data_IF_481473959342
#
_entry.id   IF_481473959342
#
_cell.length_a   1.000
_cell.length_b   1.000
_cell.length_c   1.000
_cell.angle_alpha   90.00
_cell.angle_beta   90.00
_cell.angle_gamma   90.00
#
_symmetry.space_group_name_H-M   'P 1'
#
loop_
_entity.id
_entity.type
_entity.pdbx_description
1 polymer ?
#
# COMPACT_ATOMS: atom_id res chain seq x y z
N UNK A 1 18.95 -2.18 4.60
CA UNK A 1 17.49 -1.70 3.54
C UNK A 1 16.26 -2.16 4.11
N UNK A 2 15.64 -0.96 4.68
CA UNK A 2 14.77 -1.26 4.89
C UNK A 2 13.73 -2.39 4.24
N UNK A 3 13.44 -3.60 4.80
CA UNK A 3 12.23 -4.07 3.86
C UNK A 3 10.92 -3.86 4.23
N UNK A 4 10.57 -3.23 2.84
CA UNK A 4 9.40 -2.87 2.16
C UNK A 4 8.64 -4.40 2.05
N UNK A 5 7.67 -4.18 2.55
CA UNK A 5 6.90 -5.73 2.31
C UNK A 5 6.58 -5.60 0.66
N UNK A 6 6.37 -7.02 -0.14
CA UNK A 6 6.27 -7.04 -1.58
C UNK A 6 4.53 -6.88 -1.26
N UNK A 7 4.20 -5.66 -2.28
CA UNK A 7 2.68 -5.25 -2.51
C UNK A 7 2.20 -6.46 -2.95
N UNK A 8 1.15 -6.98 -2.22
CA UNK A 8 0.16 -8.25 -3.09
C UNK A 8 -0.35 -8.39 -4.73
N UNK A 9 -0.41 -6.85 -4.82
CA UNK A 9 -1.14 -6.44 -6.16
C UNK A 9 -0.13 -6.07 -7.47
N UNK A 10 1.24 -6.37 -6.75
CA UNK A 10 2.28 -6.25 -7.66
C UNK A 10 2.42 -7.39 -8.51
N UNK A 11 2.42 -8.38 -7.70
CA UNK A 11 2.71 -9.85 -8.51
C UNK A 11 1.08 -9.91 -9.34
N UNK A 12 -0.18 -9.39 -8.99
CA UNK A 12 -1.28 -10.04 -9.65
C UNK A 12 -0.89 -8.98 -11.22
N UNK A 13 -0.71 -7.51 -11.38
CA UNK A 13 -0.12 -7.03 -12.45
C UNK A 13 0.88 -7.71 -13.11
N UNK A 14 1.86 -8.29 -12.43
CA UNK A 14 3.42 -8.95 -13.40
C UNK A 14 2.37 -10.22 -14.03
N UNK A 15 1.71 -10.80 -13.43
CA UNK A 15 0.89 -12.06 -13.65
C UNK A 15 0.10 -11.27 -15.12
N UNK A 16 -0.86 -10.62 -14.97
CA UNK A 16 -1.52 -9.81 -16.02
C UNK A 16 -0.42 -9.45 -17.44
N UNK A 17 0.33 -9.12 -17.22
CA UNK A 17 1.66 -8.54 -18.07
C UNK A 17 1.67 -9.93 -18.85
N UNK A 18 2.54 -11.10 -18.23
CA UNK A 18 2.72 -12.13 -18.44
C UNK A 18 1.53 -13.03 -19.19
N UNK A 19 0.42 -12.88 -19.18
CA UNK A 19 -0.51 -13.41 -19.49
C UNK A 19 -1.06 -12.52 -21.00
N UNK A 20 -0.89 -11.77 -21.21
CA UNK A 20 -0.97 -10.31 -22.13
C UNK A 20 0.06 -10.84 -23.43
N UNK A 21 0.93 -11.17 -22.76
CA UNK A 21 2.68 -11.44 -23.40
C UNK A 21 2.43 -12.73 -24.55
N UNK A 22 2.26 -14.00 -23.66
CA UNK A 22 1.55 -14.99 -24.05
C UNK A 22 0.55 -14.79 -25.04
N UNK A 23 -0.49 -14.38 -24.49
CA UNK A 23 -1.50 -14.30 -25.90
C UNK A 23 -1.06 -13.54 -26.95
N UNK A 24 -0.18 -12.63 -27.00
CA UNK A 24 0.24 -12.16 -28.10
C UNK A 24 1.35 -13.08 -29.30
N UNK A 25 1.61 -13.72 -28.23
CA UNK A 25 2.80 -15.16 -29.31
C UNK A 25 1.52 -15.81 -29.60
N UNK A 26 0.74 -15.98 -28.90
CA UNK A 26 0.01 -16.99 -29.83
C UNK A 26 -0.84 -16.50 -30.98
N UNK A 27 -1.44 -14.83 -30.81
CA UNK A 27 -1.53 -14.23 -31.99
C UNK A 27 -1.05 -14.33 -33.14
N UNK A 28 0.49 -14.08 -32.72
CA UNK A 28 1.26 -14.10 -33.62
C UNK A 28 1.31 -15.36 -34.55
N UNK A 29 1.70 -16.93 -34.11
CA UNK A 29 2.03 -17.84 -34.39
C UNK A 29 0.23 -18.08 -35.40
N UNK A 30 -0.69 -17.93 -34.69
CA UNK A 30 -1.87 -18.06 -36.01
C UNK A 30 -1.83 -17.26 -36.88
N UNK A 31 -1.73 -16.15 -36.89
CA UNK A 31 -1.53 -15.05 -37.99
C UNK A 31 -0.60 -16.12 -39.32
N UNK A 32 0.49 -15.94 -38.81
CA UNK A 32 1.59 -16.39 -39.77
C UNK A 32 1.16 -18.34 -40.07
N UNK A 33 1.07 -18.61 -39.35
CA UNK A 33 0.37 -20.29 -40.06
C UNK A 33 -0.72 -20.37 -40.83
N UNK A 34 -1.17 -18.76 -41.17
CA UNK A 34 -2.45 -18.61 -42.34
C UNK A 34 -1.71 -18.61 -43.59
N UNK A 35 -0.55 -17.96 -43.65
CA UNK A 35 0.01 -17.34 -44.73
C UNK A 35 1.26 -18.75 -45.07
N UNK A 36 1.38 -20.00 -44.30
CA UNK A 36 2.57 -20.81 -45.13
C UNK A 36 3.77 -21.04 -44.67
N UNK A 37 4.31 -19.36 -44.24
CA UNK A 37 5.50 -19.16 -44.10
C UNK A 37 6.57 -20.04 -42.71
N UNK A 38 5.64 -20.88 -42.03
CA UNK A 38 6.42 -21.31 -40.83
C UNK A 38 7.26 -22.63 -41.42
N UNK A 39 8.14 -22.24 -42.28
CA UNK A 39 9.58 -23.38 -42.61
C UNK A 39 10.20 -23.30 -40.98
N UNK A 40 10.82 -24.63 -40.39
CA UNK A 40 11.36 -25.07 -39.43
C UNK A 40 12.39 -24.21 -38.26
N UNK A 41 12.90 -23.79 -37.38
CA UNK A 41 13.57 -23.67 -36.28
C UNK A 41 12.79 -22.34 -35.41
N UNK A 42 11.30 -21.60 -35.77
CA UNK A 42 10.86 -20.69 -34.87
C UNK A 42 10.08 -20.86 -34.41
N UNK A 43 9.36 -22.42 -34.90
CA UNK A 43 8.50 -23.33 -32.99
C UNK A 43 9.23 -23.47 -32.30
N UNK A 44 10.61 -23.87 -32.35
CA UNK A 44 11.15 -24.11 -31.21
C UNK A 44 11.41 -23.00 -30.61
N UNK A 45 12.04 -21.57 -30.54
CA UNK A 45 12.06 -20.77 -29.92
C UNK A 45 10.41 -20.28 -29.10
N UNK A 46 9.99 -19.94 -29.85
CA UNK A 46 8.19 -19.60 -29.96
C UNK A 46 8.36 -20.57 -28.25
N UNK A 47 7.86 -21.86 -28.96
CA UNK A 47 7.46 -22.83 -27.52
C UNK A 47 8.34 -22.48 -25.95
N UNK A 48 9.86 -22.23 -26.68
CA UNK A 48 10.73 -22.03 -25.34
C UNK A 48 10.07 -20.73 -24.76
N UNK A 49 9.89 -19.68 -25.57
CA UNK A 49 9.22 -18.30 -24.70
C UNK A 49 7.96 -19.08 -24.13
N UNK A 50 7.21 -19.47 -24.77
CA UNK A 50 5.94 -20.01 -23.94
C UNK A 50 5.88 -20.92 -23.07
N UNK A 51 6.84 -21.65 -22.76
CA UNK A 51 7.27 -22.12 -21.87
C UNK A 51 8.11 -21.24 -20.34
N UNK A 52 8.81 -20.63 -21.05
CA UNK A 52 9.31 -19.41 -19.93
C UNK A 52 8.20 -18.11 -19.41
N UNK A 53 7.22 -18.17 -20.38
CA UNK A 53 6.27 -17.27 -19.74
C UNK A 53 5.47 -18.45 -18.49
N UNK A 54 5.17 -19.29 -18.86
CA UNK A 54 4.39 -20.38 -18.42
C UNK A 54 4.89 -20.83 -17.08
N UNK A 55 6.47 -21.09 -16.96
CA UNK A 55 7.42 -21.31 -15.65
C UNK A 55 7.00 -19.76 -15.02
N UNK A 56 7.56 -18.79 -15.47
CA UNK A 56 7.51 -17.33 -14.52
C UNK A 56 6.43 -17.22 -14.08
N UNK A 57 4.70 -17.59 -14.91
CA UNK A 57 3.73 -17.37 -14.21
C UNK A 57 3.51 -18.15 -12.66
N UNK A 58 4.07 -19.50 -13.01
CA UNK A 58 4.39 -20.55 -12.26
C UNK A 58 4.94 -20.11 -10.98
N UNK A 59 6.41 -19.30 -10.94
CA UNK A 59 7.10 -18.99 -9.83
C UNK A 59 5.99 -17.45 -9.13
N UNK A 60 5.76 -17.05 -10.21
CA UNK A 60 4.66 -15.79 -9.19
C UNK A 60 3.66 -16.29 -8.32
N UNK A 61 3.13 -17.19 -8.71
CA UNK A 61 1.85 -17.73 -8.22
C UNK A 61 2.51 -18.73 -7.39
N UNK A 62 3.76 -19.43 -6.84
CA UNK A 62 3.78 -20.07 -5.85
C UNK A 62 4.26 -18.86 -4.31
N UNK A 63 3.23 -19.27 -3.33
CA UNK A 63 3.20 -18.56 -2.26
C UNK A 63 4.55 -18.98 -1.85
N UNK A 64 5.17 -20.72 -0.99
CA UNK A 64 6.16 -21.10 -0.54
C UNK A 64 7.17 -20.02 -0.92
N UNK A 65 7.47 -19.93 -2.18
CA UNK A 65 8.79 -19.30 -2.96
C UNK A 65 9.22 -18.07 -2.48
N UNK A 66 7.72 -17.59 -2.95
CA UNK A 66 8.35 -15.80 -2.25
C UNK A 66 8.23 -15.72 -1.00
N UNK A 67 8.08 -16.44 0.35
CA UNK A 67 8.19 -16.38 1.66
C UNK A 67 9.55 -17.21 1.34
N UNK A 68 10.00 -17.62 0.73
CA UNK A 68 11.64 -18.81 0.86
C UNK A 68 12.85 -17.35 0.40
N UNK A 69 12.81 -17.16 -0.67
CA UNK A 69 13.32 -15.98 -1.47
C UNK A 69 13.26 -14.62 -0.78
N UNK A 70 12.18 -14.04 -0.22
CA UNK A 70 11.77 -12.85 0.36
C UNK A 70 11.93 -12.06 -0.56
N UNK A 71 13.04 -11.21 -0.15
CA UNK A 71 13.77 -9.73 -0.97
C UNK A 71 14.05 -10.27 -2.44
N UNK A 72 14.37 -11.29 -2.70
CA UNK A 72 14.88 -11.75 -3.98
C UNK A 72 14.03 -12.09 -4.81
N UNK A 73 12.62 -12.55 -4.72
CA UNK A 73 11.50 -13.34 -5.06
C UNK A 73 12.08 -12.31 -6.20
N UNK A 74 11.28 -10.98 -6.22
CA UNK A 74 11.15 -10.50 -7.30
C UNK A 74 11.54 -10.21 -8.18
N UNK A 75 13.14 -9.78 -7.62
CA UNK A 75 14.25 -9.39 -8.54
C UNK A 75 14.60 -10.29 -9.62
N UNK A 76 14.78 -11.16 -9.05
CA UNK A 76 14.95 -12.60 -9.84
C UNK A 76 13.64 -12.98 -10.50
N UNK A 77 13.07 -13.00 -10.97
CA UNK A 77 11.37 -12.52 -11.35
C UNK A 77 11.67 -11.40 -12.81
N UNK A 78 11.69 -10.30 -12.09
CA UNK A 78 12.04 -9.40 -13.30
C UNK A 78 13.21 -9.59 -14.40
N UNK A 79 14.22 -10.05 -13.88
CA UNK A 79 15.62 -10.26 -14.43
C UNK A 79 15.39 -11.36 -15.83
N UNK A 80 14.77 -12.35 -15.24
CA UNK A 80 14.27 -13.41 -16.55
C UNK A 80 13.12 -12.92 -17.26
N UNK A 81 11.93 -11.91 -16.75
CA UNK A 81 11.33 -11.42 -17.50
C UNK A 81 12.39 -10.41 -18.64
N UNK A 82 13.55 -9.74 -18.40
CA UNK A 82 14.20 -9.30 -19.39
C UNK A 82 14.59 -10.24 -20.36
N UNK A 83 14.85 -11.25 -20.07
CA UNK A 83 15.84 -12.26 -20.84
C UNK A 83 14.44 -12.95 -21.96
N UNK A 84 13.43 -13.50 -21.18
CA UNK A 84 12.19 -13.37 -22.30
C UNK A 84 11.72 -12.09 -22.82
N UNK A 85 11.73 -11.16 -22.78
CA UNK A 85 11.48 -10.24 -23.50
C UNK A 85 12.28 -10.12 -24.79
N UNK A 86 13.26 -10.07 -24.28
CA UNK A 86 14.43 -9.86 -25.47
C UNK A 86 14.60 -11.23 -26.24
N UNK A 87 14.31 -12.22 -25.65
CA UNK A 87 13.78 -13.90 -26.23
C UNK A 87 12.79 -13.44 -27.67
N UNK A 88 11.40 -13.62 -27.24
CA UNK A 88 10.41 -12.81 -27.94
C UNK A 88 10.27 -11.56 -29.12
N UNK A 89 11.09 -10.74 -28.50
CA UNK A 89 10.89 -9.58 -29.42
C UNK A 89 12.18 -8.81 -29.90
N UNK A 90 13.37 -9.98 -29.54
CA UNK A 90 14.21 -10.14 -30.11
C UNK A 90 14.05 -10.34 -31.70
N UNK A 91 15.14 -10.27 -32.47
CA UNK A 91 15.13 -10.37 -33.77
C UNK A 91 15.65 -11.71 -34.19
N UNK A 92 15.82 -12.61 -33.00
CA UNK A 92 16.43 -14.27 -33.03
C UNK A 92 14.92 -14.72 -33.76
N UNK A 93 13.73 -14.59 -33.42
CA UNK A 93 12.74 -15.03 -33.75
C UNK A 93 12.09 -14.54 -35.09
N UNK A 94 12.58 -13.23 -35.86
CA UNK A 94 12.03 -12.49 -36.69
C UNK A 94 12.66 -12.51 -38.06
N UNK A 95 14.12 -13.00 -37.32
CA UNK A 95 15.48 -12.92 -38.43
C UNK A 95 15.04 -14.55 -39.60
N UNK A 96 14.43 -15.31 -38.83
CA UNK A 96 14.09 -16.54 -38.89
C UNK A 96 12.41 -16.60 -39.93
N UNK A 97 11.27 -15.71 -39.68
CA UNK A 97 10.04 -15.76 -40.35
C UNK A 97 10.33 -14.50 -41.00
N UNK A 98 10.79 -13.37 -41.13
CA UNK A 98 10.92 -12.62 -42.69
C UNK A 98 12.16 -11.77 -43.13
N UNK A 99 13.07 -12.67 -43.69
CA UNK A 99 14.95 -12.02 -43.83
C UNK A 99 15.13 -10.79 -44.65
N UNK A 100 13.59 -10.34 -44.67
CA UNK A 100 13.65 -9.23 -46.24
C UNK A 100 11.87 -8.23 -45.62
N UNK A 101 11.28 -8.40 -44.73
CA UNK A 101 10.46 -7.56 -45.18
C UNK A 101 10.17 -6.46 -43.63
N UNK A 102 10.67 -6.68 -42.89
CA UNK A 102 10.71 -5.06 -41.69
C UNK A 102 12.16 -4.36 -41.70
N UNK A 103 11.76 -3.09 -41.39
CA UNK A 103 11.96 -1.85 -41.34
C UNK A 103 12.57 -2.18 -40.04
N UNK A 104 14.27 -1.95 -39.23
CA UNK A 104 14.62 -2.05 -38.29
C UNK A 104 14.07 -1.39 -36.94
N UNK A 105 13.10 -0.17 -37.07
CA UNK A 105 12.63 0.87 -36.45
C UNK A 105 11.86 -0.02 -36.01
N UNK A 106 10.74 -0.83 -36.59
CA UNK A 106 9.50 -1.50 -35.81
C UNK A 106 9.69 -2.47 -34.71
N UNK A 107 10.88 -3.10 -35.14
CA UNK A 107 11.23 -4.27 -34.14
C UNK A 107 11.82 -2.93 -32.60
N UNK A 108 12.54 -2.26 -33.11
CA UNK A 108 13.37 -1.64 -31.62
C UNK A 108 11.84 -1.21 -30.98
N UNK A 109 11.01 -0.44 -31.46
CA UNK A 109 9.72 0.11 -30.36
C UNK A 109 9.47 -1.58 -29.80
N UNK A 110 8.80 -2.58 -30.17
CA UNK A 110 8.38 -3.38 -29.36
C UNK A 110 9.45 -3.96 -28.06
N UNK A 111 10.53 -4.00 -28.49
CA UNK A 111 11.64 -4.31 -27.18
C UNK A 111 11.41 -3.15 -26.08
N UNK A 112 11.33 -2.33 -26.29
CA UNK A 112 10.84 -0.69 -25.49
C UNK A 112 9.71 -1.08 -25.08
N UNK A 113 8.72 -1.36 -25.59
CA UNK A 113 6.90 -1.58 -24.66
C UNK A 113 7.13 -2.57 -23.77
N UNK A 114 7.74 -3.81 -24.19
CA UNK A 114 7.52 -5.02 -23.08
C UNK A 114 8.83 -4.83 -22.05
N UNK A 115 9.72 -4.21 -22.39
CA UNK A 115 10.99 -3.96 -21.42
C UNK A 115 10.51 -2.45 -20.31
N UNK A 116 9.86 -1.80 -21.02
CA UNK A 116 8.72 -0.93 -19.99
C UNK A 116 8.35 -1.07 -19.12
N UNK A 117 7.02 -2.42 -19.05
CA UNK A 117 6.70 -2.88 -17.82
C UNK A 117 7.34 -3.10 -16.98
N UNK A 118 7.85 -4.11 -16.99
CA UNK A 118 8.95 -4.66 -15.82
C UNK A 118 9.76 -3.39 -15.18
N UNK A 119 10.33 -2.47 -16.11
CA UNK A 119 10.97 -1.16 -15.12
C UNK A 119 9.77 -0.68 -14.71
N UNK A 120 8.63 -0.23 -15.16
CA UNK A 120 7.25 0.61 -13.90
C UNK A 120 7.51 -0.36 -12.45
N UNK A 121 7.69 -1.55 -12.82
CA UNK A 121 7.38 -2.32 -11.60
C UNK A 121 8.45 -2.45 -10.67
N UNK A 122 10.12 -2.39 -11.19
CA UNK A 122 11.31 -2.32 -10.51
C UNK A 122 10.98 -1.00 -9.87
N UNK A 123 10.84 0.01 -10.79
CA UNK A 123 10.74 1.44 -10.26
C UNK A 123 9.39 1.92 -8.86
N UNK A 124 8.35 1.30 -8.79
CA UNK A 124 6.85 1.05 -8.09
C UNK A 124 7.85 0.25 -6.64
N UNK A 125 8.24 -0.83 -6.95
CA UNK A 125 8.73 -1.96 -5.44
C UNK A 125 10.03 -0.78 -4.75
N UNK A 126 11.02 -0.91 -6.09
CA UNK A 126 12.28 -0.29 -5.33
C UNK A 126 12.69 0.91 -5.38
N UNK A 127 14.08 1.10 -5.08
CA UNK A 127 15.10 2.16 -5.10
C UNK A 127 15.31 2.51 -6.73
N UNK A 128 15.81 3.62 -7.22
CA UNK A 128 16.77 4.03 -8.25
C UNK A 128 17.55 3.39 -8.42
N UNK A 129 18.40 2.98 -7.46
CA UNK A 129 19.52 1.98 -7.67
C UNK A 129 19.48 0.40 -8.33
N UNK A 130 18.19 -0.01 -7.99
CA UNK A 130 17.51 -1.27 -8.67
C UNK A 130 17.23 -0.97 -10.36
N UNK A 131 16.04 -0.08 -10.20
CA UNK A 131 16.15 0.60 -12.03
C UNK A 131 17.36 1.27 -12.62
N UNK A 132 18.54 1.33 -12.12
CA UNK A 132 19.62 1.46 -12.68
C UNK A 132 20.27 0.42 -13.50
N UNK A 133 20.18 -0.88 -12.19
CA UNK A 133 20.60 -2.15 -12.74
C UNK A 133 19.71 -2.37 -13.77
N UNK A 134 18.83 -2.31 -13.44
CA UNK A 134 17.39 -2.83 -14.64
C UNK A 134 18.42 -2.65 -15.70
N UNK A 135 18.05 -0.90 -15.71
CA UNK A 135 18.41 -0.49 -17.34
C UNK A 135 19.63 -0.72 -18.00
N UNK A 136 21.02 -0.97 -17.08
CA UNK A 136 22.39 -1.49 -17.81
C UNK A 136 22.05 -3.08 -17.95
N UNK A 137 21.01 -3.81 -16.82
CA UNK A 137 21.21 -5.19 -17.38
C UNK A 137 20.41 -4.94 -18.72
N UNK A 138 19.75 -5.13 -18.91
CA UNK A 138 18.38 -4.83 -19.83
C UNK A 138 19.96 -4.44 -21.49
N UNK A 139 20.28 -3.14 -21.37
CA UNK A 139 21.16 -3.23 -22.63
C UNK A 139 22.33 -3.85 -22.28
N UNK A 140 23.04 -4.47 -21.49
CA UNK A 140 24.06 -5.09 -21.47
C UNK A 140 23.67 -6.37 -22.20
N UNK A 141 22.47 -7.22 -21.48
CA UNK A 141 21.83 -8.80 -22.36
C UNK A 141 21.60 -8.02 -23.90
N UNK A 142 21.09 -6.91 -24.25
CA UNK A 142 20.63 -6.82 -26.03
C UNK A 142 21.92 -6.76 -26.69
N UNK A 143 22.98 -5.35 -26.33
CA UNK A 143 23.82 -5.55 -26.60
C UNK A 143 24.94 -7.11 -26.56
N UNK A 144 25.14 -7.85 -25.71
CA UNK A 144 25.29 -8.79 -26.08
C UNK A 144 24.88 -9.79 -27.21
N UNK A 145 23.77 -9.60 -27.02
CA UNK A 145 22.83 -10.64 -28.31
C UNK A 145 22.93 -10.03 -29.92
N UNK A 146 23.22 -8.50 -29.90
CA UNK A 146 23.66 -8.02 -31.11
C UNK A 146 25.73 -8.63 -31.78
N UNK A 147 26.07 -8.53 -30.57
CA UNK A 147 27.02 -9.05 -30.64
C UNK A 147 27.26 -10.59 -31.07
N UNK A 148 26.53 -11.24 -31.10
CA UNK A 148 26.34 -12.84 -31.81
C UNK A 148 25.41 -12.74 -33.10
N UNK A 149 24.67 -11.74 -33.01
CA UNK A 149 24.30 -11.69 -34.31
C UNK A 149 25.28 -11.37 -35.81
N UNK A 150 25.54 -11.74 -36.89
CA UNK A 150 26.04 -11.06 -37.98
C UNK A 150 24.95 -10.52 -39.06
N UNK A 151 25.02 -9.39 -38.37
CA UNK A 151 24.25 -7.88 -38.82
C UNK A 151 24.57 -7.44 -39.88
N UNK A 152 23.81 -7.27 -41.36
CA UNK A 152 24.92 -5.86 -41.63
C UNK A 152 24.99 -4.50 -40.97
N UNK A 153 26.14 -3.88 -41.07
CA UNK A 153 26.74 -2.36 -40.22
C UNK A 153 25.20 -1.54 -39.86
N UNK A 154 24.43 -1.27 -40.91
CA UNK A 154 23.54 -0.39 -41.03
C UNK A 154 22.37 -0.85 -40.15
N UNK A 155 22.13 -1.83 -39.61
CA UNK A 155 20.82 -2.33 -38.98
C UNK A 155 21.48 -2.23 -37.90
N UNK A 156 23.15 -2.83 -37.23
CA UNK A 156 23.88 -2.51 -36.51
C UNK A 156 23.87 -1.13 -35.57
N UNK A 157 24.10 -0.21 -36.15
CA UNK A 157 23.85 1.69 -35.89
C UNK A 157 22.63 1.77 -35.42
N UNK A 158 21.25 1.26 -35.87
CA UNK A 158 20.30 1.55 -35.93
C UNK A 158 19.83 1.20 -34.37
N UNK A 159 20.36 0.02 -34.15
CA UNK A 159 19.60 -0.77 -32.70
C UNK A 159 21.24 -0.32 -31.89
N UNK A 160 22.19 0.24 -32.00
CA UNK A 160 22.91 0.51 -30.80
C UNK A 160 22.56 1.83 -30.58
N UNK A 161 21.67 2.61 -31.43
CA UNK A 161 21.08 4.36 -31.18
C UNK A 161 19.46 3.84 -30.55
N UNK A 162 18.87 3.38 -30.88
CA UNK A 162 17.30 2.63 -29.73
C UNK A 162 18.19 2.56 -28.76
N UNK A 163 19.27 1.43 -28.26
CA UNK A 163 19.08 0.76 -27.10
C UNK A 163 19.79 1.78 -26.34
N UNK A 164 20.63 2.91 -26.58
CA UNK A 164 20.89 4.56 -25.73
C UNK A 164 19.78 5.45 -25.63
N UNK A 165 18.49 5.47 -26.77
CA UNK A 165 17.55 6.26 -26.46
C UNK A 165 17.02 5.76 -25.57
N UNK A 166 16.41 4.34 -25.44
CA UNK A 166 15.59 3.59 -24.14
C UNK A 166 16.10 3.61 -23.08
N UNK A 167 17.59 3.56 -22.38
CA UNK A 167 18.59 3.18 -21.59
C UNK A 167 18.10 4.60 -20.87
N UNK A 168 18.48 5.88 -21.50
CA UNK A 168 18.34 7.13 -21.10
C UNK A 168 16.74 7.31 -20.52
N UNK A 169 16.33 7.10 -20.95
CA UNK A 169 14.27 7.35 -21.17
C UNK A 169 13.91 6.35 -19.48
N UNK A 170 14.62 4.88 -19.99
CA UNK A 170 14.19 4.14 -18.65
C UNK A 170 14.64 4.72 -17.08
N UNK A 171 16.07 5.21 -17.33
CA UNK A 171 16.93 5.76 -16.67
C UNK A 171 16.20 7.47 -15.75
N UNK A 172 15.35 8.12 -16.84
CA UNK A 172 14.73 9.45 -16.16
C UNK A 172 13.49 8.78 -16.09
N UNK A 173 12.24 8.25 -16.22
CA UNK A 173 11.08 7.61 -16.10
C UNK A 173 11.38 6.90 -14.51
N UNK A 174 12.22 6.15 -14.60
CA UNK A 174 11.94 5.20 -13.47
C UNK A 174 12.66 6.01 -12.44
N UNK A 175 13.55 7.34 -12.40
CA UNK A 175 14.39 8.27 -11.52
C UNK A 175 12.74 8.63 -11.26
N UNK A 176 12.04 9.84 -12.06
CA UNK A 176 10.84 10.28 -11.63
C UNK A 176 9.74 9.31 -10.86
N UNK A 177 9.45 7.77 -10.97
CA UNK A 177 8.32 6.66 -10.59
C UNK A 177 9.32 6.76 -8.88
N UNK A 178 10.56 6.11 -9.05
CA UNK A 178 11.34 6.11 -7.87
C UNK A 178 10.98 7.47 -6.59
N UNK A 179 10.53 8.68 -7.51
CA UNK A 179 11.22 9.56 -6.55
C UNK A 179 9.86 10.29 -5.99
N UNK A 180 8.14 10.08 -7.05
CA UNK A 180 7.24 9.44 -6.09
C UNK A 180 6.77 8.92 -5.51
N UNK A 181 7.10 7.84 -5.40
CA UNK A 181 6.72 6.44 -4.67
C UNK A 181 7.23 6.76 -3.48
N UNK A 182 8.36 7.42 -3.12
CA UNK A 182 9.33 7.86 -2.46
C UNK A 182 8.61 8.53 -1.66
N UNK A 183 8.15 9.52 -2.04
CA UNK A 183 7.23 11.01 -1.59
C UNK A 183 6.02 10.51 -1.19
N UNK A 184 5.42 9.55 -1.65
CA UNK A 184 4.13 9.04 -1.12
C UNK A 184 4.21 8.14 -0.25
N UNK A 185 5.14 7.54 0.40
CA UNK A 185 5.35 6.05 1.06
C UNK A 185 5.78 7.16 2.44
N UNK A 186 6.49 8.47 2.27
CA UNK A 186 6.85 9.40 3.34
C UNK A 186 5.17 9.86 3.97
N UNK A 187 4.78 10.54 2.59
CA UNK A 187 3.37 11.22 3.41
C UNK A 187 2.80 10.02 3.74
N UNK A 188 2.30 8.84 3.32
CA UNK A 188 1.52 7.95 3.81
C UNK A 188 1.85 7.72 5.63
N UNK A 189 3.36 7.56 5.61
CA UNK A 189 3.74 7.74 7.14
C UNK A 189 3.38 8.51 8.01
N UNK A 190 3.80 10.12 7.32
CA UNK A 190 3.14 10.91 8.25
C UNK A 190 1.62 10.65 8.20
N UNK A 191 0.90 10.51 7.55
CA UNK A 191 -0.52 10.57 7.64
C UNK A 191 -0.62 9.42 9.07
N UNK A 192 -0.38 8.52 8.70
CA UNK A 192 -0.68 7.21 9.94
C UNK A 192 -0.24 7.53 10.86
N UNK A 193 0.77 7.96 11.35
CA UNK A 193 1.45 9.18 12.58
C UNK A 193 0.57 10.17 13.10
N UNK A 194 0.13 11.09 12.17
CA UNK A 194 -0.83 11.97 12.79
C UNK A 194 -2.15 11.66 13.24
N UNK A 195 -2.34 10.14 11.99
CA UNK A 195 -3.91 9.74 12.84
C UNK A 195 -3.82 8.74 14.39
N UNK A 196 -2.77 8.38 14.23
CA UNK A 196 -2.35 8.00 16.07
C UNK A 196 -2.59 8.95 16.87
N UNK A 197 -1.82 10.05 16.56
CA UNK A 197 -1.69 11.61 17.16
C UNK A 197 -2.89 11.54 17.58
N UNK A 198 -3.70 11.77 17.26
CA UNK A 198 -5.44 11.90 17.18
C UNK A 198 -6.33 11.25 17.77
N UNK A 199 -5.88 9.82 17.50
CA UNK A 199 -6.31 8.88 19.00
C UNK A 199 -6.31 8.79 19.93
N UNK A 200 -4.89 9.56 20.17
CA UNK A 200 -4.45 9.15 21.51
C UNK A 200 -4.79 10.63 22.32
N UNK A 201 -4.77 12.08 21.32
CA UNK A 201 -5.36 13.26 21.99
C UNK A 201 -6.71 12.78 22.21
N UNK A 202 -7.55 12.43 21.41
CA UNK A 202 -9.22 12.14 21.83
C UNK A 202 -9.76 10.92 22.81
N UNK A 203 -8.64 10.29 23.15
CA UNK A 203 -8.94 9.38 24.12
C UNK A 203 -8.29 10.08 25.60
N UNK A 204 -7.37 11.15 25.62
CA UNK A 204 -6.90 11.84 26.47
C UNK A 204 -8.16 13.01 26.95
N UNK A 205 -8.74 13.47 25.90
CA UNK A 205 -9.60 14.88 26.14
C UNK A 205 -11.10 14.26 26.63
N UNK A 206 -11.23 12.77 26.10
CA UNK A 206 -12.30 11.94 26.96
C UNK A 206 -12.43 12.11 28.16
N UNK A 207 -11.47 11.57 28.98
CA UNK A 207 -10.80 10.99 30.25
C UNK A 207 -10.58 12.69 31.03
N UNK A 208 -10.40 13.43 30.21
CA UNK A 208 -10.43 15.05 31.00
C UNK A 208 -12.16 15.30 31.09
N UNK A 209 -12.79 14.90 30.06
CA UNK A 209 -13.75 15.72 30.51
C UNK A 209 -14.48 14.60 31.15
N UNK A 210 -14.68 13.48 31.03
CA UNK A 210 -14.93 12.40 32.41
C UNK A 210 -14.82 12.59 33.94
N UNK A 211 -13.54 13.42 33.60
CA UNK A 211 -13.08 13.62 35.44
C UNK A 211 -13.55 15.16 35.43
N UNK A 212 -13.43 15.98 34.65
CA UNK A 212 -14.67 17.28 34.78
C UNK A 212 -15.93 17.05 34.88
N UNK A 213 -16.17 16.26 34.45
CA UNK A 213 -17.77 16.20 34.65
C UNK A 213 -17.93 15.16 36.08
N UNK A 214 -17.57 14.39 36.71
CA UNK A 214 -16.88 13.97 37.60
C UNK A 214 -16.61 14.66 39.47
N UNK A 215 -15.69 16.17 39.00
CA UNK A 215 -15.63 17.27 39.64
C UNK A 215 -17.14 17.93 39.67
N UNK A 216 -17.68 18.36 38.67
CA UNK A 216 -18.85 18.62 38.55
C UNK A 216 -19.93 18.13 39.32
N UNK A 217 -20.19 16.98 38.93
CA UNK A 217 -21.26 16.64 40.00
C UNK A 217 -20.95 16.35 41.42
N UNK A 218 -19.78 16.11 41.39
CA UNK A 218 -18.94 15.93 43.32
C UNK A 218 -19.22 17.38 43.84
N UNK A 219 -19.22 18.50 43.15
CA UNK A 219 -19.28 20.54 43.79
C UNK A 219 -20.87 20.36 43.91
N UNK A 220 -22.24 20.20 42.74
CA UNK A 220 -23.31 20.29 42.68
C UNK A 220 -23.51 19.01 43.83
N UNK A 221 -23.09 18.12 44.43
CA UNK A 221 -23.70 17.25 45.54
C UNK A 221 -23.33 17.92 46.75
N UNK A 222 -21.63 18.48 46.92
CA UNK A 222 -21.75 19.11 48.35
C UNK A 222 -22.64 20.20 48.03
N UNK A 223 -22.70 21.22 47.39
CA UNK A 223 -23.71 22.29 47.68
C UNK A 223 -24.99 22.07 48.33
N UNK A 224 -25.37 20.86 47.49
CA UNK A 224 -26.65 20.37 48.11
C UNK A 224 -26.76 20.29 49.27
N UNK A 225 -25.88 18.84 49.91
CA UNK A 225 -25.65 18.50 51.06
C UNK A 225 -25.68 19.59 51.98
N UNK A 226 -24.55 20.25 51.73
CA UNK A 226 -24.30 21.42 52.53
C UNK A 226 -24.90 22.48 53.23
N UNK A 227 -26.11 22.73 51.95
CA UNK A 227 -27.06 23.16 52.22
C UNK A 227 -28.58 22.97 53.14
N UNK A 228 -28.88 21.61 52.46
CA UNK A 228 -29.79 21.13 53.48
C UNK A 228 -29.21 20.62 54.93
N UNK A 229 -28.18 19.85 55.17
CA UNK A 229 -27.50 19.72 56.28
C UNK A 229 -27.20 21.29 57.04
N UNK A 230 -26.76 22.51 56.84
CA UNK A 230 -27.09 23.35 57.63
C UNK A 230 -28.46 24.21 57.53
N UNK A 231 -29.75 23.93 57.06
CA UNK A 231 -30.70 24.29 56.93
C UNK A 231 -31.37 23.17 58.17
N UNK A 232 -31.43 21.84 58.38
CA UNK A 232 -31.75 20.79 59.64
C UNK A 232 -30.58 21.20 60.76
N UNK A 233 -29.49 21.66 60.90
CA UNK A 233 -29.06 22.10 61.93
C UNK A 233 -29.70 23.20 62.66
N UNK A 234 -29.55 24.25 61.82
CA UNK A 234 -31.07 25.09 62.49
C UNK A 234 -32.10 24.98 63.00
N UNK A 235 -32.88 24.08 62.11
CA UNK A 235 -34.38 23.39 62.61
C UNK A 235 -33.84 22.89 63.75
N UNK A 236 -33.17 22.07 63.72
CA UNK A 236 -32.55 21.18 65.28
C UNK A 236 -32.49 22.12 66.24
N UNK A 237 -31.31 22.97 66.39
CA UNK A 237 -31.43 24.20 66.93
C UNK A 237 -32.51 24.65 67.85
N UNK A 238 -33.65 25.11 66.86
CA UNK A 238 -34.79 26.06 66.76
C UNK A 238 -35.79 24.64 67.99
N UNK A 239 -35.63 23.79 67.37
CA UNK A 239 -36.78 22.47 68.15
C UNK A 239 -36.01 22.44 69.92
N UNK A 240 -34.89 22.13 69.88
CA UNK A 240 -33.62 22.45 71.25
C UNK A 240 -34.43 23.71 72.13
N UNK A 241 -34.44 24.59 71.17
CA UNK A 241 -35.19 26.17 71.98
C UNK A 241 -36.69 25.54 72.34
N UNK A 242 -37.47 25.47 71.70
CA UNK A 242 -38.46 25.51 71.88
C UNK A 242 -39.06 24.45 72.70
N UNK A 243 -39.01 23.49 73.18
CA UNK A 243 -39.05 21.74 73.37
C UNK A 243 -39.94 21.97 74.87
N UNK A 244 -39.47 22.81 75.36
CA UNK A 244 -40.09 23.27 76.74
C UNK A 244 -41.33 24.39 76.48
N UNK A 245 -41.02 25.45 75.56
CA UNK A 245 -42.18 26.27 75.73
C UNK A 245 -43.15 26.19 75.10
N UNK A 246 -43.15 25.56 73.49
CA UNK A 246 -44.07 25.03 72.86
C UNK A 246 -43.79 23.96 72.27
N UNK A 247 -44.02 22.19 72.73
CA UNK A 247 -44.14 21.20 72.30
C UNK A 247 -44.71 21.14 71.52
N UNK A 248 -45.94 20.92 70.61
CA UNK A 248 -46.51 20.45 69.70
C UNK A 248 -45.53 21.59 68.43
N UNK A 249 -45.30 22.91 68.44
CA UNK A 249 -44.55 23.45 67.38
C UNK A 249 -43.05 22.87 67.51
N UNK A 250 -42.02 22.65 68.60
CA UNK A 250 -41.19 21.52 68.24
C UNK A 250 -41.06 20.58 67.71
N UNK A 251 -42.68 19.51 67.95
CA UNK A 251 -42.27 18.59 66.94
C UNK A 251 -42.79 18.37 65.97
N UNK A 252 -43.58 19.11 64.83
CA UNK A 252 -43.97 19.87 64.02
C UNK A 252 -42.57 20.59 63.20
N UNK A 253 -41.53 20.82 64.23
CA UNK A 253 -40.09 21.71 63.37
C UNK A 253 -39.43 20.12 63.17
N UNK A 254 -39.40 19.02 63.98
CA UNK A 254 -39.05 18.09 64.17
C UNK A 254 -39.01 17.67 62.67
N UNK A 255 -40.32 17.16 62.68
CA UNK A 255 -40.71 16.09 61.21
C UNK A 255 -40.63 17.07 60.23
N UNK A 256 -40.58 18.26 60.14
CA UNK A 256 -39.86 19.12 58.82
C UNK A 256 -38.46 18.92 58.52
N UNK A 257 -37.85 18.67 59.63
CA UNK A 257 -36.56 18.12 59.54
C UNK A 257 -35.87 16.86 59.10
N UNK A 258 -36.89 16.13 59.51
CA UNK A 258 -36.41 14.52 59.12
C UNK A 258 -37.03 14.73 57.55
N UNK A 259 -38.00 14.99 57.14
CA UNK A 259 -38.74 15.47 55.69
C UNK A 259 -37.56 15.96 54.96
N UNK A 260 -36.77 17.25 55.32
CA UNK A 260 -35.85 17.73 54.48
C UNK A 260 -34.75 16.92 54.89
N UNK A 261 -34.27 16.26 55.45
CA UNK A 261 -33.56 15.29 55.83
C UNK A 261 -33.61 13.88 54.53
N UNK A 262 -35.02 13.63 54.27
CA UNK A 262 -35.20 12.50 53.30
C UNK A 262 -35.46 13.01 52.17
N UNK A 263 -35.20 14.19 51.87
CA UNK A 263 -35.59 14.54 50.61
C UNK A 263 -34.01 14.77 50.06
N UNK A 264 -33.26 15.57 50.47
CA UNK A 264 -32.17 15.64 49.83
C UNK A 264 -31.03 14.32 49.90
N UNK A 265 -31.11 13.45 50.61
CA UNK A 265 -30.47 12.27 50.76
C UNK A 265 -31.38 11.72 49.46
N UNK A 266 -32.11 11.95 48.85
CA UNK A 266 -32.87 11.17 47.79
C UNK A 266 -32.28 12.07 47.03
N UNK A 267 -31.97 13.36 46.69
CA UNK A 267 -31.90 14.24 45.30
C UNK A 267 -30.22 13.87 45.45
N UNK A 268 -29.41 13.62 46.26
CA UNK A 268 -28.03 13.39 45.90
C UNK A 268 -28.18 12.04 45.36
N UNK A 269 -28.86 10.74 45.68
CA UNK A 269 -28.76 10.06 45.11
C UNK A 269 -29.21 10.13 43.82
N UNK A 270 -30.20 10.73 43.19
CA UNK A 270 -30.50 10.89 41.56
C UNK A 270 -29.39 11.25 41.34
N UNK A 271 -28.83 12.42 41.34
CA UNK A 271 -27.33 12.99 40.86
C UNK A 271 -26.50 12.37 40.88
N UNK A 272 -26.09 11.01 41.44
CA UNK A 272 -25.30 9.91 41.38
C UNK A 272 -25.70 8.63 40.27
N UNK A 273 -27.11 8.39 40.05
CA UNK A 273 -27.41 7.64 38.58
C UNK A 273 -27.78 7.86 37.94
#
# INVERSE_FOLDING_TARGET
MKNTPLEPSLLSIFRVFLGIQFGLIVFNVLSHSHIGQLSGCPFCIIAVAAAGILLLCGYLSWPWLAIRLGHHYLPLALNFSIFLSLLIHGELIRSFIDPKGFSSDESAWQIFLFLFFPLVLVAWQYNFRMVARYSFLSAGLEAIMLHFTNYEWFHQTVYQRSMLERTVVFLAVGYVISLIMKRQREQRQSLIEANRQLRHYAATLEQLAVTQERNRMSRELHDTLAHTLSGVAVQLEAVRSLWHSSPERAFSMLEDSLQSTRSGLTESRKAIQ
#
